data_IF_661033330320
#
_entry.id   IF_661033330320
#
_cell.length_a   1.000
_cell.length_b   1.000
_cell.length_c   1.000
_cell.angle_alpha   90.00
_cell.angle_beta   90.00
_cell.angle_gamma   90.00
#
_symmetry.space_group_name_H-M   'P 1'
#
loop_
_entity.id
_entity.type
_entity.pdbx_description
1 polymer ?
#
# COMPACT_ATOMS: atom_id res chain seq x y z
N UNK A 1 17.42 23.99 -0.29
CA UNK A 1 17.92 23.54 1.19
C UNK A 1 19.40 22.64 1.17
N UNK A 2 20.31 22.66 2.11
CA UNK A 2 21.30 22.59 2.39
C UNK A 2 21.57 20.67 2.34
N UNK A 3 21.38 20.04 1.74
CA UNK A 3 21.55 18.61 1.81
C UNK A 3 23.04 18.69 1.77
N UNK A 4 23.38 17.31 2.64
CA UNK A 4 24.49 16.80 2.17
C UNK A 4 25.14 16.55 1.31
N UNK A 5 24.08 15.71 0.94
CA UNK A 5 24.20 15.29 -1.04
C UNK A 5 23.30 15.67 -1.77
N UNK A 6 23.58 16.74 -2.19
CA UNK A 6 22.60 17.43 -3.16
C UNK A 6 21.93 16.55 -4.70
N UNK A 7 23.19 15.90 -5.02
CA UNK A 7 23.12 14.77 -6.06
C UNK A 7 22.24 13.73 -5.73
N UNK A 8 22.03 13.11 -4.39
CA UNK A 8 21.32 12.03 -4.05
C UNK A 8 19.87 12.75 -3.90
N UNK A 9 20.01 13.93 -3.48
CA UNK A 9 18.32 14.30 -3.03
C UNK A 9 17.92 14.82 -5.09
N UNK A 10 18.01 14.77 -5.56
CA UNK A 10 17.86 15.04 -7.24
C UNK A 10 16.75 13.71 -7.76
N UNK A 11 17.30 12.45 -7.07
CA UNK A 11 16.43 11.52 -7.31
C UNK A 11 15.16 10.97 -6.28
N UNK A 12 14.56 12.00 -5.60
CA UNK A 12 13.31 12.05 -4.68
C UNK A 12 12.64 11.81 -5.81
N UNK A 13 12.12 12.13 -6.95
CA UNK A 13 11.06 11.38 -7.72
C UNK A 13 10.82 10.21 -7.95
N UNK A 14 11.91 9.18 -7.60
CA UNK A 14 11.88 8.08 -7.90
C UNK A 14 11.52 7.13 -6.44
N UNK A 15 11.13 7.69 -5.21
CA UNK A 15 10.24 7.89 -4.28
C UNK A 15 8.82 6.75 -3.94
N UNK A 16 8.09 7.38 -4.71
CA UNK A 16 6.92 7.27 -5.03
C UNK A 16 6.62 6.31 -5.67
N UNK A 17 7.64 5.84 -6.73
CA UNK A 17 7.67 4.60 -7.22
C UNK A 17 8.09 3.40 -6.64
N UNK A 18 9.69 3.41 -5.54
CA UNK A 18 9.28 2.13 -4.78
C UNK A 18 8.46 1.96 -3.66
N UNK A 19 7.70 3.11 -3.51
CA UNK A 19 6.87 2.92 -2.16
C UNK A 19 5.31 1.68 -3.28
N UNK A 20 5.12 2.39 -4.12
CA UNK A 20 4.01 1.76 -4.81
C UNK A 20 4.79 0.50 -5.12
N UNK A 21 5.74 0.43 -5.93
CA UNK A 21 6.06 -1.05 -6.39
C UNK A 21 6.30 -2.22 -5.04
N UNK A 22 6.66 -1.40 -4.44
CA UNK A 22 6.70 -2.40 -2.75
C UNK A 22 5.53 -2.67 -1.57
N UNK A 23 4.57 -1.64 -1.78
CA UNK A 23 3.31 -1.88 -1.38
C UNK A 23 2.22 -2.77 -2.18
N UNK A 24 2.28 -2.15 -3.36
CA UNK A 24 1.11 -3.05 -3.87
C UNK A 24 1.87 -4.50 -4.74
N UNK A 25 2.75 -4.60 -4.76
CA UNK A 25 3.50 -6.21 -4.73
C UNK A 25 3.13 -7.11 -3.37
N UNK A 26 3.23 -6.37 -2.47
CA UNK A 26 2.72 -7.51 -1.26
C UNK A 26 1.62 -7.75 -0.78
N UNK A 27 0.50 -6.22 -1.27
CA UNK A 27 -1.02 -6.54 -1.67
C UNK A 27 -1.09 -7.31 -2.11
N UNK A 28 -0.58 -7.79 -3.61
CA UNK A 28 -1.12 -8.69 -4.52
C UNK A 28 -1.13 -9.63 -4.49
N UNK A 29 0.36 -10.19 -3.53
CA UNK A 29 1.01 -11.23 -3.10
C UNK A 29 -0.47 -11.73 -2.27
N UNK A 30 -0.17 -10.67 -1.10
CA UNK A 30 -1.68 -11.38 0.47
C UNK A 30 -2.81 -11.70 -0.32
N UNK A 31 -3.63 -10.55 -1.42
CA UNK A 31 -4.45 -11.51 -1.78
C UNK A 31 -4.83 -12.21 -3.07
N UNK A 32 -3.78 -12.84 -3.66
CA UNK A 32 -3.65 -13.99 -4.29
C UNK A 32 -3.85 -14.82 -3.40
N UNK A 33 -3.28 -15.19 -2.44
CA UNK A 33 -3.32 -16.34 -1.12
C UNK A 33 -4.43 -16.68 -1.00
N UNK A 34 -5.57 -15.41 -0.57
CA UNK A 34 -7.28 -15.30 -0.36
C UNK A 34 -7.84 -15.85 -1.38
N UNK A 35 -7.72 -15.30 -2.72
CA UNK A 35 -8.89 -15.47 -4.08
C UNK A 35 -8.10 -17.17 -3.98
N UNK A 36 -7.04 -17.68 -4.38
CA UNK A 36 -6.37 -19.39 -4.64
C UNK A 36 -7.09 -20.27 -3.98
N UNK A 37 -7.80 -19.23 -2.70
CA UNK A 37 -7.68 -20.76 -1.52
C UNK A 37 -9.77 -20.89 -1.37
N UNK A 38 -10.15 -22.48 -1.62
CA UNK A 38 -10.96 -22.19 -1.88
C UNK A 38 -12.26 -21.93 -0.66
N UNK A 39 -11.56 -22.30 0.63
CA UNK A 39 -12.43 -22.43 1.54
C UNK A 39 -12.58 -20.75 2.39
N UNK A 40 -12.16 -20.06 1.58
CA UNK A 40 -12.34 -18.78 2.01
C UNK A 40 -14.01 -18.49 2.11
N UNK A 41 -13.88 -17.53 2.92
CA UNK A 41 -15.55 -16.94 3.14
C UNK A 41 -15.73 -16.04 1.83
N UNK A 42 -17.11 -15.47 1.22
CA UNK A 42 -17.34 -14.89 0.19
C UNK A 42 -16.91 -13.62 0.50
N UNK A 43 -17.12 -13.07 1.77
CA UNK A 43 -17.18 -11.63 1.77
C UNK A 43 -15.15 -11.34 2.17
N UNK A 44 -14.59 -12.28 2.44
CA UNK A 44 -13.34 -12.34 2.21
C UNK A 44 -12.77 -11.98 0.87
N UNK A 45 -13.37 -12.70 0.10
CA UNK A 45 -12.95 -12.62 -1.49
C UNK A 45 -13.12 -11.57 -2.16
N UNK A 46 -14.65 -11.11 -1.44
CA UNK A 46 -14.53 -9.66 -1.87
C UNK A 46 -13.61 -8.85 -1.77
N UNK A 47 -13.42 -8.58 -0.26
CA UNK A 47 -12.29 -7.70 0.65
C UNK A 47 -11.16 -7.62 -1.03
N UNK A 48 -10.47 -9.09 -0.74
CA UNK A 48 -9.66 -9.56 -1.60
C UNK A 48 -9.33 -9.00 -3.28
N UNK A 49 -10.77 -8.67 -3.59
CA UNK A 49 -10.58 -8.38 -5.12
C UNK A 49 -10.78 -6.84 -4.98
N UNK A 50 -11.33 -5.94 -4.23
CA UNK A 50 -10.87 -4.85 -4.04
C UNK A 50 -9.60 -4.28 -3.69
N UNK A 51 -9.27 -5.24 -2.99
CA UNK A 51 -7.78 -4.83 -2.32
C UNK A 51 -6.63 -5.44 -3.17
N UNK A 52 -6.88 -5.93 -4.29
CA UNK A 52 -6.20 -6.74 -5.77
C UNK A 52 -6.49 -5.45 -7.02
N UNK A 53 -7.78 -4.87 -6.77
CA UNK A 53 -7.86 -3.78 -7.72
C UNK A 53 -6.96 -1.95 -7.39
N UNK A 54 -7.20 -2.49 -5.69
CA UNK A 54 -6.60 -0.89 -5.31
C UNK A 54 -5.11 -1.12 -5.56
N UNK A 55 -4.48 -2.26 -5.05
CA UNK A 55 -2.99 -2.45 -5.42
C UNK A 55 -2.37 -2.43 -6.74
N UNK A 56 -3.15 -2.91 -7.66
CA UNK A 56 -2.62 -2.71 -9.03
C UNK A 56 -3.32 -1.54 -9.80
N UNK A 57 -3.97 -0.55 -9.14
CA UNK A 57 -3.83 0.99 -9.45
C UNK A 57 -3.11 1.77 -8.96
N UNK A 58 -2.58 1.51 -7.33
CA UNK A 58 -1.43 2.13 -6.70
C UNK A 58 -0.30 1.68 -7.75
N UNK A 59 0.06 0.51 -8.17
CA UNK A 59 0.95 -0.24 -8.64
C UNK A 59 1.22 0.27 -10.11
N UNK A 60 0.70 0.48 -11.05
CA UNK A 60 0.45 1.44 -12.44
C UNK A 60 0.45 3.20 -11.90
N UNK A 61 -0.27 3.29 -11.28
CA UNK A 61 -0.67 4.66 -10.30
C UNK A 61 -1.56 5.59 -11.49
N UNK A 62 -2.62 4.76 -11.23
CA UNK A 62 -3.66 5.16 -11.82
C UNK A 62 -4.73 5.25 -10.73
N UNK A 63 -5.23 6.66 -10.34
CA UNK A 63 -6.42 7.24 -9.22
C UNK A 63 -5.62 7.07 -7.98
N UNK A 64 -4.22 7.11 -8.29
CA UNK A 64 -3.46 7.18 -6.61
C UNK A 64 -3.60 7.61 -5.37
N UNK A 65 -4.21 8.31 -5.13
CA UNK A 65 -4.52 8.84 -3.73
C UNK A 65 -5.84 8.21 -3.52
N UNK A 66 -7.01 8.18 -4.29
CA UNK A 66 -7.88 7.28 -4.26
C UNK A 66 -7.79 5.53 -4.24
N UNK A 67 -7.27 5.33 -4.70
CA UNK A 67 -6.99 4.07 -4.87
C UNK A 67 -5.98 3.89 -3.24
N UNK A 68 -5.12 4.54 -2.70
CA UNK A 68 -4.21 4.39 -1.18
C UNK A 68 -5.17 4.79 -0.15
N UNK A 69 -6.37 5.82 -0.51
CA UNK A 69 -7.59 5.83 0.46
C UNK A 69 -8.04 4.17 0.92
N UNK A 70 -8.17 3.85 -0.24
CA UNK A 70 -8.46 2.30 0.03
C UNK A 70 -7.81 1.31 1.08
N UNK A 71 -6.76 1.69 0.42
CA UNK A 71 -5.17 0.72 1.51
C UNK A 71 -5.41 0.99 2.70
N UNK A 72 -5.20 2.51 3.12
CA UNK A 72 -5.18 3.16 4.28
C UNK A 72 -6.29 2.26 4.96
N UNK A 73 -7.65 2.41 4.63
CA UNK A 73 -9.16 1.58 5.52
C UNK A 73 -8.43 0.37 5.35
N UNK A 74 -8.44 -0.90 4.77
CA UNK A 74 -7.62 -1.80 4.87
C UNK A 74 -6.91 -2.41 5.77
N UNK A 75 -6.02 -1.62 5.60
CA UNK A 75 -4.87 -1.22 6.73
C UNK A 75 -4.97 -1.54 8.18
N UNK A 76 -5.36 -0.12 8.01
CA UNK A 76 -6.05 0.11 9.68
C UNK A 76 -7.05 -1.00 10.44
N UNK A 77 -8.41 -1.01 9.46
CA UNK A 77 -8.82 -2.38 9.93
C UNK A 77 -7.86 -3.40 10.21
N UNK A 78 -7.71 -3.82 9.36
CA UNK A 78 -6.76 -4.95 9.90
C UNK A 78 -6.03 -4.85 11.27
N UNK A 79 -4.81 -3.92 11.18
CA UNK A 79 -4.18 -3.39 12.56
C UNK A 79 -4.75 -3.34 13.87
N UNK A 80 -6.16 -2.79 13.39
CA UNK A 80 -7.33 -2.86 14.73
C UNK A 80 -7.71 -4.39 15.38
N UNK A 81 -7.82 -5.22 14.17
CA UNK A 81 -8.75 -6.39 14.77
C UNK A 81 -7.25 -7.24 15.41
N UNK A 82 -5.76 -7.01 15.02
CA UNK A 82 -4.57 -7.87 15.26
C UNK A 82 -4.31 -6.97 16.44
N UNK A 83 -4.54 -5.93 16.55
CA UNK A 83 -3.70 -5.10 18.14
C UNK A 83 -5.06 -5.76 19.07
N UNK A 84 -6.14 -5.82 18.83
CA UNK A 84 -7.19 -6.28 20.35
C UNK A 84 -7.03 -7.56 20.04
N UNK A 85 -6.50 -8.57 19.37
CA UNK A 85 -5.84 -10.21 19.45
C UNK A 85 -4.84 -10.11 20.42
N UNK A 86 -4.37 -8.56 21.02
CA UNK A 86 -3.10 -8.86 21.93
C UNK A 86 -1.77 -9.17 21.71
N UNK A 87 -1.87 -9.54 19.99
CA UNK A 87 -0.44 -9.45 19.45
C UNK A 87 0.77 -8.11 19.24
N UNK A 88 0.71 -7.33 19.99
CA UNK A 88 1.31 -6.22 20.06
C UNK A 88 2.72 -6.26 20.13
N UNK A 89 3.53 -6.02 18.93
CA UNK A 89 5.17 -6.41 18.04
C UNK A 89 5.02 -7.39 18.14
N UNK A 90 4.13 -8.39 17.34
CA UNK A 90 3.88 -9.46 16.54
C UNK A 90 4.38 -9.15 15.40
N UNK A 91 5.24 -9.76 14.47
CA UNK A 91 5.16 -10.07 13.43
C UNK A 91 4.00 -9.19 12.21
N UNK A 92 2.94 -9.19 12.69
CA UNK A 92 1.89 -9.22 12.14
C UNK A 92 1.43 -7.86 12.53
N UNK A 93 1.61 -7.26 13.48
CA UNK A 93 1.37 -5.36 13.73
C UNK A 93 2.35 -5.22 13.44
N UNK A 94 3.45 -5.14 13.35
CA UNK A 94 4.78 -4.14 12.90
C UNK A 94 4.51 -4.10 11.23
N UNK A 95 4.35 -5.47 10.22
CA UNK A 95 3.98 -5.66 9.00
C UNK A 95 2.59 -4.52 8.58
N UNK A 96 1.63 -4.80 9.24
CA UNK A 96 0.47 -4.00 8.86
C UNK A 96 0.71 -2.30 8.81
N UNK A 97 1.48 -2.07 10.04
CA UNK A 97 1.49 -0.61 10.73
C UNK A 97 2.80 0.12 9.43
N UNK A 98 3.64 -0.55 8.88
CA UNK A 98 4.72 -0.98 7.65
C UNK A 98 3.88 0.13 6.43
N UNK A 99 3.04 -1.19 5.94
CA UNK A 99 2.12 -0.79 5.29
C UNK A 99 1.39 0.05 5.16
N UNK A 100 0.82 0.46 5.99
CA UNK A 100 -0.28 1.81 6.51
C UNK A 100 0.95 3.07 6.46
N UNK A 101 2.04 3.20 6.73
CA UNK A 101 2.52 4.11 6.57
C UNK A 101 3.51 4.21 4.98
N UNK A 102 3.56 3.71 4.69
CA UNK A 102 3.66 3.61 3.20
C UNK A 102 2.51 4.15 1.79
N UNK A 103 1.16 3.43 2.47
CA UNK A 103 0.17 3.71 2.16
C UNK A 103 -0.12 5.46 2.29
N UNK A 104 -0.05 5.95 3.31
CA UNK A 104 -0.43 7.06 4.05
C UNK A 104 1.19 8.38 3.14
N UNK A 105 2.01 7.78 3.31
CA UNK A 105 3.34 8.65 2.56
C UNK A 105 3.01 8.48 1.00
N UNK A 106 2.13 7.40 0.20
CA UNK A 106 1.88 7.79 -1.23
C UNK A 106 0.70 8.19 -1.52
N UNK A 107 -0.48 8.71 -0.81
CA UNK A 107 -1.18 9.69 -0.42
C UNK A 107 -0.74 10.63 -0.02
N UNK A 108 0.60 11.23 0.36
CA UNK A 108 0.59 12.88 0.61
C UNK A 108 1.74 12.91 -0.07
N UNK A 109 2.65 12.17 -1.07
CA UNK A 109 3.22 12.76 -1.91
C UNK A 109 2.62 12.47 -3.18
N UNK A 110 1.66 12.06 -3.98
CA UNK A 110 0.85 11.80 -4.61
C UNK A 110 1.51 10.73 -5.66
N UNK A 111 0.96 10.41 -6.85
CA UNK A 111 1.61 9.67 -7.89
C UNK A 111 3.05 9.39 -8.34
N UNK A 112 3.66 10.21 -8.05
CA UNK A 112 5.03 10.53 -8.41
C UNK A 112 5.27 10.85 -10.32
N UNK A 113 6.32 11.01 -10.43
CA UNK A 113 6.76 11.40 -12.16
C UNK A 113 6.48 9.70 -12.80
N UNK A 114 6.22 8.79 -12.55
CA UNK A 114 6.24 7.50 -13.41
C UNK A 114 4.68 6.89 -13.44
N UNK A 115 4.12 7.91 -13.09
CA UNK A 115 2.62 7.16 -13.20
C UNK A 115 1.40 7.79 -14.00
N UNK A 116 0.76 6.96 -14.08
CA UNK A 116 -0.52 6.86 -15.36
C UNK A 116 -1.33 8.42 -14.75
N UNK A 117 -1.81 8.77 -13.55
CA UNK A 117 -2.25 10.20 -13.06
C UNK A 117 -1.32 10.89 -13.51
N UNK A 118 -0.84 11.59 -14.31
CA UNK A 118 0.06 12.61 -14.38
C UNK A 118 -0.74 13.73 -13.58
N UNK A 119 0.74 14.42 -12.83
CA UNK A 119 0.05 15.15 -11.19
C UNK A 119 -0.04 16.51 -12.16
N UNK A 120 -1.40 17.00 -12.22
CA UNK A 120 -1.48 18.13 -13.15
C UNK A 120 -0.73 19.10 -12.43
#
# INVERSE_FOLDING_TARGET
MLSLFPTLLSWNQLSPLFIRLSLSAVLLFSTYKVLSNKKTDTNSKIIAVIETLAGAFVLIGLWTQAAALVVIIDMLVRLIFKIRERTFLSDGVNYYLLLLVMAISILLTGPGSFSFDLPL
#
